data_IF_529745429804
#
_entry.id   IF_529745429804
#
_cell.length_a   1.000
_cell.length_b   1.000
_cell.length_c   1.000
_cell.angle_alpha   90.00
_cell.angle_beta   90.00
_cell.angle_gamma   90.00
#
_symmetry.space_group_name_H-M   'P 1'
#
loop_
_entity.id
_entity.type
_entity.pdbx_description
1 polymer ?
#
# COMPACT_ATOMS: atom_id res chain seq x y z
N UNK A 1 10.90 -18.27 -9.80
CA UNK A 1 10.87 -16.96 -10.00
C UNK A 1 12.33 -16.81 -8.72
N UNK A 2 13.11 -16.41 -9.71
CA UNK A 2 15.02 -15.99 -8.66
C UNK A 2 15.13 -15.06 -8.56
N UNK A 3 15.56 -13.74 -8.10
CA UNK A 3 16.12 -12.68 -7.77
C UNK A 3 14.97 -12.13 -7.02
N UNK A 4 13.98 -12.18 -5.93
CA UNK A 4 13.10 -11.72 -4.90
C UNK A 4 13.40 -12.54 -4.03
N UNK A 5 13.12 -11.40 -3.15
CA UNK A 5 13.14 -11.64 -1.56
C UNK A 5 12.33 -12.82 -1.19
N UNK A 6 11.01 -12.49 -1.43
CA UNK A 6 9.52 -13.45 -1.33
C UNK A 6 9.26 -14.52 -1.44
N UNK A 7 8.74 -15.40 -0.59
CA UNK A 7 8.46 -16.75 -0.54
C UNK A 7 7.08 -17.26 -0.27
N UNK A 8 6.22 -18.34 -1.27
CA UNK A 8 5.08 -18.75 -1.48
C UNK A 8 4.74 -18.88 -0.38
N UNK A 9 5.67 -20.09 0.63
CA UNK A 9 5.35 -20.51 1.92
C UNK A 9 5.49 -20.17 2.87
N UNK A 10 6.08 -18.27 2.90
CA UNK A 10 6.13 -17.98 4.13
C UNK A 10 4.49 -17.21 3.89
N UNK A 11 4.08 -16.71 2.58
CA UNK A 11 3.24 -15.79 2.19
C UNK A 11 1.76 -16.64 2.59
N UNK A 12 1.78 -18.26 1.95
CA UNK A 12 0.64 -18.94 3.39
C UNK A 12 0.54 -19.15 4.12
N UNK A 13 1.84 -18.53 4.74
CA UNK A 13 2.20 -19.08 6.54
C UNK A 13 1.38 -17.46 7.18
N UNK A 14 1.80 -16.20 6.49
CA UNK A 14 1.30 -15.20 6.81
C UNK A 14 -0.23 -15.26 6.89
N UNK A 15 -1.23 -16.06 5.92
CA UNK A 15 -2.20 -15.89 5.90
C UNK A 15 -2.97 -16.43 7.08
N UNK A 16 -2.27 -17.53 7.57
CA UNK A 16 -3.18 -18.32 8.98
C UNK A 16 -2.77 -17.30 10.30
N UNK A 17 -1.77 -16.55 10.36
CA UNK A 17 -1.90 -15.76 10.96
C UNK A 17 -2.03 -14.24 11.62
N UNK A 18 -2.25 -13.94 10.20
CA UNK A 18 -3.79 -12.46 10.16
C UNK A 18 -4.52 -12.56 10.73
N UNK A 19 -5.01 -11.85 11.34
CA UNK A 19 -6.24 -11.52 11.95
C UNK A 19 -7.57 -11.48 10.61
N UNK A 20 -7.88 -12.51 10.59
CA UNK A 20 -9.18 -12.68 9.67
C UNK A 20 -10.24 -10.95 9.35
N UNK A 21 -10.29 -10.22 10.14
CA UNK A 21 -10.86 -8.96 9.76
C UNK A 21 -9.76 -8.08 8.45
N UNK A 22 -8.77 -8.55 8.39
CA UNK A 22 -8.18 -7.73 7.73
C UNK A 22 -8.04 -8.94 5.92
N UNK A 23 -8.20 -10.31 6.14
CA UNK A 23 -8.34 -11.10 4.93
C UNK A 23 -9.74 -11.24 4.38
N UNK A 24 -10.12 -11.67 2.87
CA UNK A 24 -10.99 -11.73 2.47
C UNK A 24 -12.06 -10.66 2.33
N UNK A 25 -11.30 -9.28 1.98
CA UNK A 25 -11.97 -8.44 2.11
C UNK A 25 -12.09 -8.24 0.91
N UNK A 26 -13.76 -7.57 0.51
CA UNK A 26 -14.72 -7.04 -0.51
C UNK A 26 -13.79 -7.15 -1.63
N UNK A 27 -14.14 -8.09 -2.95
CA UNK A 27 -13.80 -8.13 -4.32
C UNK A 27 -14.75 -8.06 -5.30
N UNK A 28 -15.04 -7.04 -6.18
CA UNK A 28 -16.44 -6.96 -6.54
C UNK A 28 -16.43 -6.04 -7.95
N UNK A 29 -16.89 -6.77 -9.04
CA UNK A 29 -17.44 -6.02 -10.13
C UNK A 29 -17.80 -4.55 -9.79
N UNK A 30 -17.46 -3.48 -10.33
CA UNK A 30 -17.80 -2.22 -9.98
C UNK A 30 -18.48 -1.70 -11.35
N UNK A 31 -19.50 -2.41 -12.28
CA UNK A 31 -20.33 -2.23 -12.93
C UNK A 31 -20.93 -0.60 -13.41
N UNK A 32 -21.12 0.31 -12.50
CA UNK A 32 -20.98 1.56 -12.90
C UNK A 32 -20.14 2.70 -13.31
N UNK A 33 -18.91 1.88 -12.91
CA UNK A 33 -17.75 2.30 -13.30
C UNK A 33 -17.24 2.10 -15.34
N UNK A 34 -17.76 1.15 -15.30
CA UNK A 34 -17.09 0.13 -16.81
C UNK A 34 -17.90 1.50 -18.08
N UNK A 35 -18.78 1.57 -18.45
CA UNK A 35 -19.31 2.63 -19.40
C UNK A 35 -18.26 4.25 -19.50
N UNK A 36 -17.64 4.44 -18.43
CA UNK A 36 -17.00 4.75 -17.92
C UNK A 36 -15.55 5.53 -18.23
N UNK A 37 -15.20 3.76 -18.10
CA UNK A 37 -13.34 3.34 -18.10
C UNK A 37 -13.09 2.80 -19.41
N UNK A 38 -14.27 1.80 -20.46
CA UNK A 38 -14.29 1.54 -20.88
C UNK A 38 -13.65 0.16 -20.76
N UNK A 39 -13.64 -0.51 -19.64
CA UNK A 39 -13.12 -1.88 -19.46
C UNK A 39 -13.99 -2.76 -18.45
N UNK A 40 -13.79 -3.86 -17.90
CA UNK A 40 -14.44 -4.73 -17.01
C UNK A 40 -13.33 -4.18 -15.51
N UNK A 41 -14.17 -3.82 -15.06
CA UNK A 41 -13.62 -2.87 -14.07
C UNK A 41 -13.95 -3.84 -12.64
N UNK A 42 -12.69 -4.46 -11.74
CA UNK A 42 -13.23 -4.91 -10.38
C UNK A 42 -12.36 -3.92 -9.46
N UNK A 43 -12.94 -4.00 -7.96
CA UNK A 43 -12.16 -3.09 -7.11
C UNK A 43 -12.31 -4.73 -5.90
N UNK A 44 -10.79 -4.40 -5.31
CA UNK A 44 -10.14 -5.26 -4.09
C UNK A 44 -10.24 -3.93 -3.09
N UNK A 45 -11.15 -4.48 -2.29
CA UNK A 45 -11.42 -3.13 -1.03
C UNK A 45 -10.36 -3.07 0.33
N UNK A 46 -9.72 -3.01 0.25
CA UNK A 46 -8.57 -2.47 1.62
C UNK A 46 -8.76 -2.02 2.50
N UNK A 47 -10.12 -1.27 2.61
CA UNK A 47 -10.34 -0.23 3.66
C UNK A 47 -11.45 -0.37 4.60
N UNK A 48 -12.37 -2.03 4.37
CA UNK A 48 -13.22 -2.45 4.58
C UNK A 48 -12.32 -3.26 5.97
N UNK A 49 -11.75 -2.64 6.26
CA UNK A 49 -11.41 -3.34 8.02
C UNK A 49 -11.33 -2.05 9.06
N UNK A 50 -10.74 -2.49 10.45
CA UNK A 50 -10.90 -1.39 11.52
C UNK A 50 -9.43 0.07 11.18
N UNK A 51 -8.04 -0.33 10.85
CA UNK A 51 -7.61 0.20 10.62
C UNK A 51 -7.86 1.17 9.31
N UNK A 52 -8.47 0.55 8.29
CA UNK A 52 -9.14 1.96 6.74
C UNK A 52 -7.58 0.99 5.73
N UNK A 53 -6.99 0.43 5.85
CA UNK A 53 -6.01 0.41 4.71
C UNK A 53 -5.64 -0.95 4.92
N UNK A 54 -4.32 -1.72 3.92
CA UNK A 54 -4.04 -2.80 3.56
C UNK A 54 -2.96 -3.37 4.14
N UNK A 55 -2.33 -2.15 5.34
CA UNK A 55 -1.25 -2.28 5.98
C UNK A 55 -1.28 -3.39 7.31
N UNK A 56 -2.58 -3.29 7.56
CA UNK A 56 -3.10 -4.45 9.01
C UNK A 56 -2.77 -5.61 8.68
N UNK A 57 -2.38 -5.88 7.03
CA UNK A 57 -2.09 -8.14 6.59
C UNK A 57 -0.58 -7.48 6.52
N UNK A 58 0.30 -6.92 6.48
CA UNK A 58 1.63 -6.96 6.90
C UNK A 58 1.81 -7.15 8.64
N UNK A 59 1.20 -6.16 9.20
CA UNK A 59 1.63 -5.35 10.68
C UNK A 59 0.50 -6.60 12.37
N UNK A 60 0.06 -7.63 11.02
CA UNK A 60 -0.45 -8.88 12.59
C UNK A 60 0.70 -9.83 11.84
N UNK A 61 1.29 -9.71 10.62
CA UNK A 61 2.69 -10.77 10.35
C UNK A 61 3.91 -10.34 11.84
N UNK A 62 3.58 -8.99 11.85
CA UNK A 62 5.12 -8.49 12.20
C UNK A 62 4.62 -8.26 13.83
N UNK A 63 3.24 -8.33 14.52
CA UNK A 63 3.34 -8.42 15.76
C UNK A 63 3.14 -10.08 16.35
N UNK A 64 2.59 -11.01 15.34
CA UNK A 64 2.64 -12.26 15.31
C UNK A 64 4.00 -12.78 15.72
N UNK A 65 4.82 -12.26 15.04
CA UNK A 65 6.22 -12.89 15.68
C UNK A 65 6.68 -12.17 16.82
N UNK A 66 6.44 -11.09 16.79
CA UNK A 66 6.88 -10.22 18.23
C UNK A 66 6.33 -10.94 19.74
N UNK A 67 4.90 -11.53 19.02
CA UNK A 67 3.95 -12.01 20.27
C UNK A 67 4.97 -12.92 20.90
N UNK A 68 5.68 -13.80 19.98
CA UNK A 68 6.26 -14.90 20.43
C UNK A 68 8.29 -14.65 20.79
N UNK A 69 8.68 -13.13 20.43
CA UNK A 69 9.80 -13.03 20.67
C UNK A 69 10.14 -12.68 22.26
N UNK A 70 11.17 -12.72 22.80
CA UNK A 70 11.83 -12.07 23.97
C UNK A 70 10.96 -10.59 23.95
N UNK A 71 11.62 -9.38 23.02
CA UNK A 71 11.39 -8.37 22.95
C UNK A 71 9.30 -8.18 22.40
N UNK A 72 9.29 -7.75 23.50
CA UNK A 72 7.58 -7.21 23.56
C UNK A 72 7.24 -5.99 22.69
N UNK A 73 8.34 -5.01 22.12
CA UNK A 73 8.23 -3.48 22.46
C UNK A 73 8.70 -3.20 20.45
N UNK A 74 8.35 -2.57 19.66
CA UNK A 74 8.65 -2.25 18.19
C UNK A 74 8.58 -0.75 18.21
N UNK A 75 9.58 -0.18 17.60
CA UNK A 75 8.87 1.49 17.14
C UNK A 75 8.88 1.10 15.41
N UNK A 76 8.22 1.85 15.21
CA UNK A 76 8.39 2.45 13.28
C UNK A 76 8.42 4.00 13.31
N UNK A 77 8.90 4.71 11.44
CA UNK A 77 8.67 5.77 11.37
C UNK A 77 7.16 6.08 10.55
N UNK A 78 5.93 6.58 11.17
CA UNK A 78 5.30 6.54 10.22
C UNK A 78 3.90 7.52 11.03
N UNK A 79 3.65 8.65 9.97
CA UNK A 79 2.52 9.23 10.68
C UNK A 79 1.20 8.85 10.05
N UNK A 80 1.22 7.73 9.33
CA UNK A 80 0.04 7.69 8.16
C UNK A 80 -0.26 5.65 8.64
N UNK A 81 -0.56 5.09 7.77
CA UNK A 81 -1.20 4.33 7.93
C UNK A 81 -0.68 2.69 8.28
N UNK A 82 0.59 2.76 8.41
CA UNK A 82 1.53 1.77 8.94
C UNK A 82 1.58 1.81 10.11
N UNK A 83 1.56 3.24 10.63
CA UNK A 83 1.26 3.42 12.51
C UNK A 83 0.16 2.98 13.18
N UNK A 84 -0.60 3.40 12.52
CA UNK A 84 -1.98 2.96 12.71
C UNK A 84 -2.48 1.48 12.88
N UNK A 85 -2.04 0.82 11.44
CA UNK A 85 -1.86 -0.45 11.21
C UNK A 85 -0.90 -1.47 12.72
N UNK A 86 -0.34 -0.91 12.87
CA UNK A 86 0.97 -1.22 14.29
C UNK A 86 0.53 -1.22 14.92
N UNK A 87 -0.20 0.16 15.40
CA UNK A 87 -0.82 0.36 16.76
C UNK A 87 -2.10 -0.89 16.98
N UNK A 88 -2.82 -0.87 16.13
CA UNK A 88 -4.07 -1.78 15.88
C UNK A 88 -3.96 -3.26 16.35
N UNK A 89 -2.44 -3.95 15.76
CA UNK A 89 -2.02 -5.22 15.84
C UNK A 89 -1.46 -5.95 16.86
N UNK A 90 -0.77 -4.70 17.59
CA UNK A 90 -0.26 -4.67 18.71
C UNK A 90 -0.78 -4.71 20.73
N UNK A 91 -2.42 -4.04 19.83
CA UNK A 91 -2.81 -3.43 21.48
C UNK A 91 -3.51 -4.91 21.96
N UNK A 92 -3.46 -5.84 21.63
CA UNK A 92 -4.39 -6.80 21.99
C UNK A 92 -3.17 -8.62 22.12
N UNK A 93 -2.28 -8.12 21.73
CA UNK A 93 -1.06 -8.80 21.85
C UNK A 93 -0.46 -8.09 22.91
N UNK A 94 -0.10 -7.50 23.84
CA UNK A 94 0.53 -7.09 25.11
C UNK A 94 1.34 -6.41 24.47
N UNK A 95 1.98 -5.97 23.09
CA UNK A 95 3.14 -5.14 22.62
C UNK A 95 3.14 -3.88 22.74
N UNK A 96 4.11 -3.37 23.00
CA UNK A 96 4.29 -1.57 22.81
C UNK A 96 5.11 -1.43 21.87
N UNK A 97 3.91 -0.32 21.48
CA UNK A 97 4.59 0.63 20.31
C UNK A 97 4.67 1.98 19.98
N UNK A 98 6.14 2.20 19.69
CA UNK A 98 6.44 3.48 19.55
C UNK A 98 5.69 3.99 18.00
N UNK A 99 5.42 5.04 17.57
CA UNK A 99 5.62 5.59 16.63
C UNK A 99 5.67 6.93 16.52
N UNK A 100 7.01 6.99 15.61
CA UNK A 100 7.47 8.43 15.05
C UNK A 100 7.20 8.85 14.04
N UNK A 101 6.62 10.18 14.05
CA UNK A 101 6.33 11.21 13.26
C UNK A 101 6.60 12.73 13.14
N UNK A 102 6.35 12.90 12.28
CA UNK A 102 6.32 14.70 11.93
C UNK A 102 5.65 15.51 12.89
N UNK A 103 6.11 16.48 13.67
CA UNK A 103 4.72 16.84 13.96
C UNK A 103 3.69 17.69 13.38
N UNK A 104 4.13 18.03 11.98
CA UNK A 104 3.60 18.89 11.06
C UNK A 104 2.22 17.74 10.11
N UNK A 105 2.49 16.37 10.59
CA UNK A 105 1.40 15.41 9.98
C UNK A 105 0.44 16.34 10.67
N UNK A 106 -1.15 15.80 10.00
CA UNK A 106 -2.25 16.58 9.83
C UNK A 106 -3.26 15.33 11.48
N UNK A 107 -3.20 16.41 12.10
CA UNK A 107 -3.35 16.14 13.36
C UNK A 107 -4.63 14.81 13.40
N UNK A 108 -5.63 14.82 12.69
CA UNK A 108 -6.65 13.46 12.40
C UNK A 108 -5.61 12.21 12.34
N UNK A 109 -4.65 12.06 11.41
CA UNK A 109 -3.71 10.97 11.63
C UNK A 109 -2.93 10.76 12.97
N UNK A 110 -2.77 11.47 13.62
CA UNK A 110 -2.15 11.26 14.73
C UNK A 110 -2.33 11.01 15.59
N UNK A 111 -3.74 11.84 15.83
CA UNK A 111 -5.05 11.38 16.85
C UNK A 111 -5.70 9.60 16.61
N UNK A 112 -5.56 8.96 15.24
CA UNK A 112 -5.87 7.79 15.18
C UNK A 112 -4.95 6.97 15.97
N UNK A 113 -3.47 7.46 15.62
CA UNK A 113 -2.32 6.41 16.13
C UNK A 113 -2.62 6.77 17.38
N UNK A 114 -2.74 7.49 18.56
CA UNK A 114 -2.50 7.80 19.89
C UNK A 114 -4.10 7.37 20.17
N UNK A 115 -5.23 7.04 19.56
CA UNK A 115 -6.48 6.23 20.08
C UNK A 115 -6.50 4.71 19.78
N UNK A 116 -5.33 4.39 18.62
CA UNK A 116 -4.99 3.27 18.82
C UNK A 116 -4.25 2.42 19.77
N UNK A 117 -3.50 3.41 20.57
CA UNK A 117 -2.70 2.77 22.36
C UNK A 117 -1.34 3.00 22.02
N UNK A 118 -0.70 3.45 20.47
CA UNK A 118 0.76 3.43 20.39
C UNK A 118 1.33 4.45 21.18
N UNK A 119 2.51 4.36 21.91
CA UNK A 119 2.92 5.93 21.91
C UNK A 119 3.43 6.75 20.76
N UNK A 120 3.00 7.57 20.74
CA UNK A 120 3.88 8.54 20.09
C UNK A 120 4.56 10.11 19.77
N UNK A 121 5.60 9.65 19.20
CA UNK A 121 7.06 10.72 19.35
C UNK A 121 7.02 11.42 18.06
N UNK A 122 7.05 12.60 18.87
CA UNK A 122 7.00 13.98 17.43
C UNK A 122 8.38 14.47 17.56
N UNK A 123 8.72 14.58 16.37
CA UNK A 123 10.16 15.61 15.82
C UNK A 123 9.70 16.55 15.37
N UNK A 124 10.78 17.35 15.07
CA UNK A 124 10.60 18.99 14.72
C UNK A 124 11.05 19.06 12.89
N UNK A 125 10.90 17.57 12.38
CA UNK A 125 10.85 17.78 10.81
C UNK A 125 10.10 16.97 10.11
N UNK A 126 11.19 16.38 9.08
CA UNK A 126 10.20 15.78 7.95
C UNK A 126 10.07 14.01 8.40
N UNK A 127 9.46 13.57 7.26
CA UNK A 127 9.62 12.07 7.33
C UNK A 127 10.86 11.10 8.01
N UNK A 128 12.13 11.99 6.97
CA UNK A 128 13.78 11.31 7.11
C UNK A 128 14.30 11.37 8.88
N UNK A 129 13.48 12.57 9.08
CA UNK A 129 14.29 12.93 10.27
C UNK A 129 13.00 12.34 11.68
N UNK A 130 12.14 11.63 10.99
CA UNK A 130 11.35 10.49 12.11
C UNK A 130 12.07 9.45 12.15
N UNK A 131 12.42 8.82 10.63
CA UNK A 131 13.11 7.76 10.34
C UNK A 131 14.48 7.02 11.26
N UNK A 132 15.18 8.27 11.04
CA UNK A 132 16.86 8.51 11.76
C UNK A 132 16.04 8.29 13.60
N UNK A 133 15.15 8.96 13.75
CA UNK A 133 14.86 8.74 15.50
C UNK A 133 14.40 7.38 15.84
N UNK A 134 13.39 6.94 14.56
CA UNK A 134 12.92 5.99 15.23
C UNK A 134 13.84 4.44 15.69
N UNK A 135 15.02 4.47 14.09
CA UNK A 135 16.36 4.33 14.64
C UNK A 135 17.42 3.98 15.88
N UNK A 136 17.22 5.55 16.18
CA UNK A 136 17.95 5.81 17.34
C UNK A 136 17.33 5.10 18.57
N UNK A 137 16.06 5.29 18.75
CA UNK A 137 15.00 4.74 19.44
C UNK A 137 15.29 2.87 19.81
N UNK A 138 14.94 2.13 18.71
CA UNK A 138 15.04 0.98 18.29
C UNK A 138 16.64 0.54 19.02
N UNK A 139 18.08 1.35 18.21
CA UNK A 139 19.06 0.90 19.02
C UNK A 139 19.33 1.13 20.29
N UNK A 140 19.06 2.85 21.23
CA UNK A 140 19.03 2.45 21.97
C UNK A 140 18.26 1.92 23.29
N UNK A 141 16.84 1.35 22.82
CA UNK A 141 16.06 0.74 23.87
C UNK A 141 16.00 -1.07 23.62
N UNK A 142 17.28 -1.53 22.69
CA UNK A 142 16.77 -2.64 21.82
C UNK A 142 15.88 -3.49 21.81
N UNK A 143 15.23 -2.37 21.17
CA UNK A 143 13.66 -3.36 20.61
C UNK A 143 13.65 -2.96 19.18
N UNK A 144 12.84 -3.66 18.45
CA UNK A 144 12.33 -3.69 16.89
C UNK A 144 12.44 -2.59 16.26
N UNK A 145 12.99 -2.40 15.15
CA UNK A 145 12.73 -1.04 14.16
C UNK A 145 11.75 -2.12 13.30
N UNK A 146 10.23 -1.63 13.05
CA UNK A 146 9.77 -1.93 11.51
C UNK A 146 10.29 -0.88 10.30
N UNK A 147 10.51 -1.39 9.63
CA UNK A 147 11.20 -0.43 8.00
C UNK A 147 9.64 -0.83 6.75
N UNK A 148 9.01 -0.08 6.17
CA UNK A 148 7.96 -0.54 5.60
C UNK A 148 8.49 -0.99 4.57
N UNK A 149 8.14 -2.12 3.55
CA UNK A 149 8.71 -2.84 2.25
C UNK A 149 9.95 -3.13 2.57
N UNK A 150 11.03 -2.82 3.76
CA UNK A 150 12.27 -3.54 3.61
C UNK A 150 11.90 -4.54 4.76
N UNK A 151 11.27 -4.80 5.52
CA UNK A 151 10.98 -5.85 6.42
C UNK A 151 9.81 -6.62 5.31
N UNK A 152 10.27 -7.93 5.36
CA UNK A 152 9.66 -8.84 4.11
C UNK A 152 8.39 -9.49 5.04
N UNK A 153 7.62 -9.23 6.22
CA UNK A 153 6.37 -9.80 7.06
C UNK A 153 5.51 -8.44 6.43
N UNK A 154 6.21 -7.22 6.17
CA UNK A 154 5.28 -6.10 5.66
C UNK A 154 5.17 -6.61 4.04
N UNK A 155 5.62 -6.86 3.05
CA UNK A 155 5.75 -7.45 1.78
C UNK A 155 4.88 -8.53 1.55
N UNK A 156 4.96 -9.89 2.32
CA UNK A 156 4.39 -11.04 2.24
C UNK A 156 2.92 -10.89 3.30
N UNK A 157 2.45 -10.66 4.55
CA UNK A 157 1.28 -10.09 4.68
C UNK A 157 0.42 -9.64 3.47
N UNK A 158 1.11 -8.24 2.94
CA UNK A 158 -0.06 -7.43 1.83
C UNK A 158 -0.34 -8.52 0.69
N UNK A 159 0.89 -9.27 0.20
CA UNK A 159 1.33 -10.46 -1.02
C UNK A 159 -0.13 -11.35 -0.55
N UNK A 160 -0.92 -11.72 1.07
CA UNK A 160 -2.14 -12.44 1.07
C UNK A 160 -3.28 -11.43 0.15
N UNK A 161 -3.26 -10.26 -0.17
CA UNK A 161 -3.80 -10.12 -1.23
C UNK A 161 -3.92 -10.99 -2.61
N UNK A 162 -3.15 -10.88 -2.88
CA UNK A 162 -2.28 -11.82 -4.47
C UNK A 162 -3.49 -12.89 -4.47
N UNK A 163 -3.06 -13.99 -3.25
CA UNK A 163 -3.86 -14.96 -2.81
C UNK A 163 -5.45 -14.87 -3.25
N UNK A 164 -6.29 -13.76 -2.76
CA UNK A 164 -7.63 -14.05 -2.63
C UNK A 164 -7.97 -13.29 -3.95
N UNK A 165 -6.66 -12.68 -4.81
CA UNK A 165 -7.08 -11.90 -5.99
C UNK A 165 -7.12 -13.13 -7.26
N UNK A 166 -6.22 -14.24 -7.08
CA UNK A 166 -6.03 -15.24 -8.38
C UNK A 166 -6.88 -16.25 -8.80
N UNK A 167 -7.96 -16.34 -7.73
CA UNK A 167 -9.43 -17.05 -7.37
C UNK A 167 -10.65 -16.35 -8.72
N UNK A 168 -10.26 -14.86 -8.77
CA UNK A 168 -11.12 -14.65 -9.67
C UNK A 168 -10.53 -13.98 -10.70
N UNK A 169 -9.50 -13.77 -10.67
CA UNK A 169 -8.86 -13.63 -12.75
C UNK A 169 -9.65 -15.04 -13.42
N UNK A 170 -9.93 -14.63 -14.25
CA UNK A 170 -10.08 -15.22 -16.05
C UNK A 170 -8.77 -15.69 -16.67
N UNK A 171 -7.97 -16.75 -16.39
CA UNK A 171 -6.93 -16.51 -17.04
C UNK A 171 -6.93 -16.36 -18.58
N UNK A 172 -8.25 -17.00 -19.01
CA UNK A 172 -8.02 -16.99 -20.58
C UNK A 172 -9.11 -15.61 -21.16
N UNK A 173 -9.29 -14.96 -20.28
CA UNK A 173 -9.47 -13.48 -20.80
C UNK A 173 -7.84 -12.86 -21.71
N UNK A 174 -8.31 -12.31 -22.46
CA UNK A 174 -7.14 -11.05 -22.81
C UNK A 174 -6.02 -10.47 -22.41
N UNK A 175 -5.35 -10.91 -21.76
CA UNK A 175 -4.32 -10.38 -21.05
C UNK A 175 -4.87 -9.59 -19.95
N UNK A 176 -5.56 -10.04 -18.52
CA UNK A 176 -6.10 -9.47 -17.66
C UNK A 176 -4.97 -8.72 -16.79
N UNK A 177 -5.57 -7.30 -15.98
CA UNK A 177 -4.48 -6.31 -15.54
C UNK A 177 -4.83 -6.36 -13.82
N UNK A 178 -3.26 -6.09 -13.19
CA UNK A 178 -3.86 -5.82 -12.16
C UNK A 178 -3.27 -4.41 -12.00
N UNK A 179 -3.73 -3.24 -11.62
CA UNK A 179 -3.11 -2.11 -11.22
C UNK A 179 -3.15 -1.84 -9.54
N UNK A 180 -1.78 -1.21 -9.36
CA UNK A 180 -1.06 -2.03 -7.75
C UNK A 180 -0.81 0.07 -7.49
N UNK A 181 -0.89 0.86 -6.21
CA UNK A 181 -0.40 1.68 -5.67
C UNK A 181 0.85 1.43 -5.18
N UNK A 182 1.82 2.14 -6.51
CA UNK A 182 3.44 1.96 -5.92
C UNK A 182 4.30 3.17 -4.52
N UNK A 183 4.19 2.68 -3.89
CA UNK A 183 4.61 3.37 -2.17
C UNK A 183 6.09 2.83 -1.85
N UNK A 184 6.26 2.64 -0.90
CA UNK A 184 7.10 2.24 -0.62
C UNK A 184 7.58 0.51 -1.30
N UNK A 185 6.61 0.08 -1.42
CA UNK A 185 6.36 -1.28 -2.62
C UNK A 185 6.03 -2.54 -2.20
N UNK A 186 5.77 -2.92 -0.90
CA UNK A 186 5.07 -3.64 0.26
C UNK A 186 3.86 -4.43 -0.73
N UNK A 187 3.23 -3.36 -1.09
CA UNK A 187 1.68 -3.74 -1.77
C UNK A 187 1.94 -4.60 -3.19
N UNK A 188 3.11 -3.78 -3.74
CA UNK A 188 3.43 -3.86 -5.24
C UNK A 188 4.01 -5.55 -5.44
N UNK A 189 5.50 -5.72 -4.47
CA UNK A 189 6.05 -6.47 -4.84
C UNK A 189 5.66 -7.57 -4.08
N UNK A 190 5.04 -8.08 -3.31
CA UNK A 190 3.91 -8.59 -2.49
C UNK A 190 2.65 -9.42 -3.27
N UNK A 191 2.40 -8.56 -3.77
CA UNK A 191 0.48 -9.32 -4.58
C UNK A 191 1.72 -9.55 -6.10
N UNK A 192 2.39 -8.96 -6.91
CA UNK A 192 2.93 -9.07 -8.12
C UNK A 192 3.41 -10.43 -7.93
N UNK A 193 4.06 -10.82 -6.55
CA UNK A 193 4.83 -11.84 -6.79
C UNK A 193 4.14 -13.36 -6.80
N UNK A 194 2.46 -13.03 -5.96
CA UNK A 194 1.91 -14.38 -6.07
C UNK A 194 1.20 -14.14 -7.77
N UNK A 195 0.77 -13.19 -8.06
CA UNK A 195 0.24 -13.06 -9.14
C UNK A 195 1.38 -13.67 -10.26
N UNK A 196 2.34 -13.65 -10.63
CA UNK A 196 3.05 -13.69 -10.61
C UNK A 196 3.94 -15.67 -10.94
N UNK A 197 3.67 -15.92 -9.79
CA UNK A 197 4.02 -17.38 -9.28
C UNK A 197 2.07 -18.04 -9.54
N UNK A 198 1.20 -17.40 -9.87
CA UNK A 198 -0.10 -18.30 -9.87
C UNK A 198 -0.63 -17.49 -10.98
N UNK A 199 -0.62 -16.84 -11.56
CA UNK A 199 -1.63 -16.37 -12.98
C UNK A 199 -0.75 -15.59 -13.57
N UNK A 200 0.58 -16.06 -13.90
CA UNK A 200 1.70 -15.72 -15.07
C UNK A 200 0.75 -15.18 -16.57
N UNK A 201 -0.14 -15.33 -17.06
CA UNK A 201 -0.76 -14.50 -17.48
C UNK A 201 -1.23 -13.23 -17.15
N UNK A 202 -1.37 -12.83 -16.14
CA UNK A 202 -1.98 -11.12 -15.32
C UNK A 202 -1.06 -10.63 -15.82
N UNK A 203 -1.35 -9.12 -16.54
CA UNK A 203 -0.41 -8.20 -16.27
C UNK A 203 -0.37 -7.00 -15.05
N UNK A 204 0.60 -7.26 -14.31
CA UNK A 204 0.86 -6.77 -13.20
C UNK A 204 1.67 -4.81 -13.11
N UNK A 205 0.81 -3.97 -13.32
CA UNK A 205 1.05 -2.62 -13.79
C UNK A 205 1.00 -1.90 -12.46
N UNK A 206 2.41 -1.21 -11.75
CA UNK A 206 2.63 -0.52 -10.60
C UNK A 206 2.18 0.94 -11.05
N UNK A 207 0.95 1.68 -10.16
CA UNK A 207 1.18 3.11 -10.58
C UNK A 207 1.64 3.76 -9.29
N UNK A 208 2.81 5.42 -10.13
CA UNK A 208 3.17 6.14 -9.15
C UNK A 208 2.54 7.46 -9.61
N UNK A 209 2.20 8.49 -8.83
CA UNK A 209 2.18 10.21 -9.13
C UNK A 209 3.08 10.53 -10.32
N UNK A 210 2.79 11.44 -10.75
CA UNK A 210 4.09 12.07 -11.53
C UNK A 210 4.77 13.07 -10.55
N UNK A 211 3.91 13.29 -9.71
CA UNK A 211 4.53 14.15 -8.51
C UNK A 211 5.47 13.44 -7.84
N UNK A 212 5.92 12.26 -7.55
CA UNK A 212 6.75 11.18 -7.14
C UNK A 212 6.78 9.68 -7.39
N UNK A 213 7.97 10.53 -8.44
CA UNK A 213 8.11 9.53 -9.58
C UNK A 213 9.12 8.22 -9.08
N UNK A 214 9.81 8.44 -8.15
CA UNK A 214 11.27 7.73 -7.88
C UNK A 214 11.37 6.21 -8.26
N UNK A 215 10.19 5.64 -7.55
CA UNK A 215 10.42 3.53 -8.11
C UNK A 215 9.91 3.63 -9.59
N UNK A 216 9.20 4.31 -10.00
CA UNK A 216 8.93 3.91 -11.60
C UNK A 216 9.83 4.54 -12.07
N UNK A 217 10.49 5.84 -12.03
CA UNK A 217 11.77 6.30 -12.61
C UNK A 217 13.12 4.93 -12.39
N UNK A 218 12.97 4.56 -11.49
CA UNK A 218 14.30 3.16 -10.70
C UNK A 218 13.83 2.26 -11.46
N UNK A 219 12.34 1.61 -11.81
CA UNK A 219 12.03 0.04 -12.45
C UNK A 219 12.52 0.03 -13.95
N UNK A 220 11.83 1.29 -14.88
CA UNK A 220 12.55 1.83 -16.37
C UNK A 220 14.08 2.03 -16.20
N UNK A 221 15.29 2.46 -14.77
CA UNK A 221 16.41 2.57 -15.20
C UNK A 221 16.81 1.63 -14.63
N UNK A 222 16.48 0.03 -14.27
CA UNK A 222 16.84 -0.69 -13.52
C UNK A 222 18.02 -0.30 -12.49
N UNK A 223 18.17 0.73 -12.10
CA UNK A 223 18.51 1.37 -10.78
C UNK A 223 18.22 2.33 -10.11
N UNK A 224 18.04 2.44 -8.92
CA UNK A 224 17.56 3.26 -7.84
C UNK A 224 17.74 5.38 -8.24
N UNK A 225 16.72 5.66 -8.33
CA UNK A 225 16.83 7.46 -8.79
C UNK A 225 15.91 7.66 -7.95
N UNK A 226 16.96 8.59 -6.68
CA UNK A 226 15.94 9.10 -5.78
C UNK A 226 15.66 10.78 -6.66
N UNK A 227 15.10 11.20 -5.62
CA UNK A 227 14.20 12.86 -6.31
C UNK A 227 14.36 13.89 -5.36
N UNK A 228 15.07 14.88 -5.73
CA UNK A 228 14.90 15.99 -4.39
C UNK A 228 13.80 16.79 -3.59
N UNK A 229 12.81 15.98 -4.03
CA UNK A 229 11.17 16.43 -3.21
C UNK A 229 10.18 15.35 -3.94
N UNK A 230 8.76 15.30 -3.38
CA UNK A 230 7.56 14.91 -3.68
C UNK A 230 6.82 15.81 -4.03
N UNK A 231 5.56 16.04 -4.59
CA UNK A 231 4.84 16.70 -4.86
C UNK A 231 3.09 16.63 -5.27
N UNK A 232 2.82 15.84 -4.39
CA UNK A 232 1.10 15.03 -4.61
C UNK A 232 0.54 14.99 -3.73
N UNK A 233 -1.18 14.66 -4.33
CA UNK A 233 -2.36 14.91 -3.45
C UNK A 233 -1.80 13.42 -2.72
N UNK A 234 -1.13 12.47 -3.13
CA UNK A 234 -1.36 10.98 -2.75
C UNK A 234 0.31 10.77 -1.85
N UNK A 235 -0.34 11.22 -0.80
CA UNK A 235 0.73 11.04 0.47
C UNK A 235 0.94 9.60 0.48
N UNK A 236 0.22 8.66 0.51
CA UNK A 236 0.86 7.19 0.94
C UNK A 236 1.59 6.94 0.42
N UNK A 237 2.08 7.54 -1.12
CA UNK A 237 3.04 6.60 -2.04
C UNK A 237 4.11 7.74 -2.25
N UNK A 238 4.30 8.92 -1.45
CA UNK A 238 5.56 9.77 -1.53
C UNK A 238 6.62 9.79 -1.57
N UNK A 239 7.20 8.73 -2.17
CA UNK A 239 8.51 8.20 -1.84
C UNK A 239 9.83 9.31 -2.54
N UNK A 240 10.49 9.50 -1.96
CA UNK A 240 11.82 9.95 -2.59
C UNK A 240 13.01 9.62 -2.83
N UNK A 241 13.25 8.41 -1.80
CA UNK A 241 13.97 7.48 -1.83
C UNK A 241 13.80 5.54 -1.84
N UNK A 242 13.91 5.22 -2.86
CA UNK A 242 13.69 3.73 -3.48
C UNK A 242 15.11 2.84 -2.47
N UNK A 243 14.52 1.47 -1.79
CA UNK A 243 14.98 0.81 -1.55
C UNK A 243 15.67 -0.09 -2.58
N UNK A 244 16.72 -0.15 -2.36
CA UNK A 244 17.64 -1.32 -3.35
C UNK A 244 16.21 -2.66 -4.04
N UNK A 245 16.42 -3.20 -2.60
CA UNK A 245 16.32 -4.63 -2.50
C UNK A 245 14.74 -4.44 -2.86
N UNK A 246 13.55 -3.55 -2.37
CA UNK A 246 12.60 -3.81 -2.89
C UNK A 246 12.35 -3.27 -4.74
N UNK A 247 13.68 -2.52 -5.17
CA UNK A 247 13.97 -2.07 -6.86
C UNK A 247 14.02 -3.43 -7.12
N UNK A 248 14.78 -4.73 -6.96
CA UNK A 248 15.18 -5.67 -7.00
C UNK A 248 13.83 -6.73 -7.25
N UNK A 249 13.42 -6.54 -6.30
CA UNK A 249 11.81 -7.57 -5.82
C UNK A 249 10.84 -7.16 -7.18
N UNK A 250 10.51 -5.72 -7.30
CA UNK A 250 10.03 -5.16 -8.30
C UNK A 250 10.24 -5.64 -9.62
N UNK A 251 11.54 -5.45 -10.16
CA UNK A 251 11.99 -5.92 -11.37
C UNK A 251 11.75 -7.34 -11.76
N UNK A 252 11.30 -8.46 -11.07
CA UNK A 252 11.40 -9.72 -11.11
C UNK A 252 9.12 -10.01 -11.37
N UNK A 253 8.87 -8.64 -10.65
CA UNK A 253 7.54 -8.91 -10.22
C UNK A 253 6.12 -7.98 -10.90
N UNK A 254 6.66 -7.11 -11.57
CA UNK A 254 5.90 -6.09 -12.75
C UNK A 254 6.08 -6.34 -13.75
N UNK A 255 5.11 -6.03 -14.79
CA UNK A 255 5.54 -5.85 -16.28
C UNK A 255 5.94 -4.12 -16.87
N UNK A 256 4.91 -3.53 -16.12
CA UNK A 256 5.11 -2.29 -16.22
C UNK A 256 4.96 -1.55 -14.94
N UNK A 257 5.13 -0.13 -14.66
CA UNK A 257 5.65 1.04 -14.04
C UNK A 257 5.00 2.42 -14.65
N UNK A 258 3.39 2.67 -14.26
CA UNK A 258 3.60 4.03 -15.31
C UNK A 258 3.35 5.34 -14.08
N UNK A 259 3.26 6.96 -14.60
CA UNK A 259 3.05 7.66 -13.81
C UNK A 259 1.79 8.44 -14.51
N UNK A 260 1.12 8.74 -13.38
CA UNK A 260 -0.34 9.57 -13.47
C UNK A 260 -0.24 10.90 -12.78
N UNK A 261 -1.12 12.00 -13.41
CA UNK A 261 -1.25 12.93 -13.35
C UNK A 261 -2.05 13.39 -11.68
N UNK A 262 -1.93 14.42 -10.99
CA UNK A 262 -2.68 14.54 -9.98
C UNK A 262 -3.97 14.86 -11.05
N UNK A 263 -4.63 15.33 -11.88
CA UNK A 263 -6.00 15.56 -12.50
C UNK A 263 -7.18 14.47 -11.95
N UNK A 264 -5.90 13.57 -12.63
CA UNK A 264 -6.30 12.19 -13.06
C UNK A 264 -6.80 11.39 -11.85
N UNK A 265 -5.71 11.55 -10.97
CA UNK A 265 -6.06 10.94 -9.31
C UNK A 265 -7.32 11.82 -8.34
N UNK A 266 -7.65 13.25 -9.13
CA UNK A 266 -8.88 14.13 -8.47
C UNK A 266 -10.16 13.21 -9.05
N UNK A 267 -9.30 12.81 -10.29
CA UNK A 267 -11.12 12.73 -10.77
C UNK A 267 -11.46 11.44 -10.67
N UNK A 268 -10.65 10.07 -10.67
CA UNK A 268 -10.75 9.11 -9.64
C UNK A 268 -11.47 8.76 -7.80
N UNK A 269 -10.66 9.95 -7.28
CA UNK A 269 -11.24 9.88 -6.69
C UNK A 269 -13.01 10.27 -6.50
N UNK A 270 -13.47 11.34 -7.42
CA UNK A 270 -15.14 11.40 -7.44
C UNK A 270 -15.85 10.40 -7.89
N UNK A 271 -14.83 9.27 -9.24
CA UNK A 271 -15.63 8.45 -9.86
C UNK A 271 -15.66 7.34 -8.67
N UNK A 272 -14.53 6.96 -7.64
CA UNK A 272 -15.37 5.84 -6.66
C UNK A 272 -16.03 6.70 -5.61
N UNK A 273 -15.97 7.81 -5.34
CA UNK A 273 -16.83 8.04 -4.67
C UNK A 273 -18.76 8.59 -5.24
N UNK A 274 -18.73 8.50 -6.83
CA UNK A 274 -20.04 8.58 -7.17
C UNK A 274 -21.05 7.47 -7.51
N UNK A 275 -20.03 6.90 -8.16
CA UNK A 275 -20.26 5.51 -9.03
C UNK A 275 -20.27 4.82 -7.81
N UNK A 276 -19.32 4.41 -6.88
CA UNK A 276 -18.53 2.80 -6.02
C UNK A 276 -19.39 3.60 -4.69
N UNK A 277 -19.64 4.82 -4.26
CA UNK A 277 -19.78 4.76 -3.14
C UNK A 277 -18.65 4.76 -1.91
N UNK A 278 -17.86 5.19 -2.46
CA UNK A 278 -16.43 4.91 -1.59
C UNK A 278 -15.77 6.65 -1.14
N UNK A 279 -15.52 6.32 0.01
CA UNK A 279 -14.15 7.95 0.58
C UNK A 279 -13.26 6.93 0.41
N UNK A 280 -12.21 7.17 -0.45
CA UNK A 280 -10.50 6.89 -0.30
C UNK A 280 -10.14 7.85 -0.13
N UNK A 281 -8.76 7.06 0.35
CA UNK A 281 -7.43 8.42 0.09
C UNK A 281 -6.92 8.34 -1.18
N UNK A 282 -5.95 9.43 -1.69
CA UNK A 282 -5.51 9.51 -3.44
C UNK A 282 -4.68 8.27 -3.44
N UNK A 283 -4.04 7.79 -2.97
CA UNK A 283 -3.05 6.55 -3.44
C UNK A 283 -3.97 5.60 -3.57
N UNK A 284 -5.30 5.01 -3.33
CA UNK A 284 -6.00 4.17 -3.67
C UNK A 284 -6.86 4.97 -5.00
N UNK A 285 -6.65 6.17 -5.33
CA UNK A 285 -7.00 6.55 -6.70
C UNK A 285 -6.05 5.95 -8.22
N UNK A 286 -4.93 5.66 -7.21
CA UNK A 286 -3.94 5.42 -9.11
C UNK A 286 -4.75 4.65 -9.55
N UNK A 287 -5.07 3.28 -9.88
CA UNK A 287 -5.43 2.46 -10.66
C UNK A 287 -6.59 2.68 -11.70
N UNK A 288 -7.43 3.40 -11.12
CA UNK A 288 -8.35 4.07 -11.77
C UNK A 288 -8.08 5.88 -12.33
N UNK A 289 -7.41 6.41 -12.24
CA UNK A 289 -5.90 7.35 -13.15
C UNK A 289 -5.20 6.72 -14.07
N UNK A 290 -4.90 5.35 -13.74
CA UNK A 290 -4.23 5.55 -14.69
C UNK A 290 -4.92 4.65 -15.80
N UNK A 291 -6.29 4.06 -15.87
CA UNK A 291 -7.11 3.46 -16.59
C UNK A 291 -7.49 4.94 -17.39
N UNK A 292 -7.61 6.08 -16.68
CA UNK A 292 -8.23 7.06 -17.48
C UNK A 292 -7.07 7.90 -18.61
N UNK A 293 -6.12 7.53 -18.06
CA UNK A 293 -5.04 8.34 -18.78
C UNK A 293 -4.54 7.47 -20.20
N UNK A 294 -5.00 6.12 -19.99
CA UNK A 294 -4.76 5.49 -21.15
C UNK A 294 -6.01 3.94 -21.86
N UNK A 295 -6.89 4.52 -21.69
CA UNK A 295 -8.22 3.90 -21.65
C UNK A 295 -7.80 3.09 -23.21
N UNK A 296 -7.36 2.88 -24.38
CA UNK A 296 -7.16 2.26 -25.32
C UNK A 296 -6.09 0.40 -24.89
N UNK A 297 -5.63 0.86 -23.70
CA UNK A 297 -4.90 0.01 -23.15
C UNK A 297 -5.67 -0.89 -22.76
N UNK A 298 -7.15 -0.47 -21.94
CA UNK A 298 -7.65 -1.70 -21.10
C UNK A 298 -8.82 -1.68 -21.78
N UNK A 299 -9.37 -1.05 -22.88
CA UNK A 299 -10.48 -1.56 -23.65
C UNK A 299 -10.88 -2.78 -23.88
N UNK A 300 -12.18 -3.20 -23.02
CA UNK A 300 -12.83 -4.53 -23.05
C UNK A 300 -11.67 -5.65 -22.21
N UNK A 301 -10.72 -5.01 -21.79
CA UNK A 301 -9.96 -6.30 -21.08
C UNK A 301 -10.64 -6.59 -19.16
N UNK A 302 -10.24 -7.05 -18.65
CA UNK A 302 -10.87 -7.76 -17.33
C UNK A 302 -9.89 -6.88 -16.45
N UNK A 303 -10.21 -5.64 -15.93
CA UNK A 303 -9.08 -5.14 -14.85
C UNK A 303 -9.31 -4.99 -13.58
N UNK A 304 -8.66 -5.58 -12.81
CA UNK A 304 -8.67 -5.05 -11.47
C UNK A 304 -7.75 -3.92 -10.95
N UNK A 305 -8.48 -3.27 -9.79
CA UNK A 305 -7.37 -1.82 -9.04
C UNK A 305 -7.58 -2.24 -7.57
N UNK A 306 -6.72 -2.33 -6.48
CA UNK A 306 -6.32 -2.41 -5.40
C UNK A 306 -6.90 -0.97 -4.73
N UNK A 307 -7.80 -0.68 -4.11
CA UNK A 307 -8.34 0.55 -3.21
C UNK A 307 -7.67 -0.15 -1.94
N UNK A 308 -6.30 1.03 -2.08
CA UNK A 308 -5.78 0.41 -0.88
C UNK A 308 -5.61 1.07 0.27
N UNK A 309 -6.40 2.57 0.63
CA UNK A 309 -6.64 2.68 1.84
C UNK A 309 -7.63 4.24 1.87
N UNK A 310 -8.33 4.46 3.00
CA UNK A 310 -9.19 5.76 2.94
C UNK A 310 -8.63 6.44 3.98
N UNK A 311 -8.07 6.55 4.95
CA UNK A 311 -7.22 7.58 6.01
C UNK A 311 -6.83 8.75 5.36
N UNK A 312 -8.10 9.75 4.72
CA UNK A 312 -8.08 11.03 4.38
C UNK A 312 -8.26 12.07 5.20
N UNK A 313 -7.68 13.28 5.22
CA UNK A 313 -8.07 14.72 5.97
C UNK A 313 -9.30 14.74 5.22
N UNK A 314 -10.04 15.09 5.99
CA UNK A 314 -11.79 15.47 5.14
C UNK A 314 -12.21 16.91 4.70
N UNK A 315 -11.40 17.74 5.10
CA UNK A 315 -11.38 19.28 4.58
C UNK A 315 -10.91 19.09 3.42
N UNK A 316 -9.29 18.72 3.28
CA UNK A 316 -8.46 17.72 1.94
C UNK A 316 -9.59 17.52 0.88
N UNK A 317 -10.18 16.18 1.47
CA UNK A 317 -10.95 15.70 0.52
C UNK A 317 -12.39 16.00 -0.29
N UNK A 318 -13.15 16.61 0.78
CA UNK A 318 -14.16 17.78 -0.11
C UNK A 318 -14.39 17.89 -1.11
N UNK A 319 -12.03 19.31 -0.80
CA UNK A 319 -12.06 19.72 -1.91
C UNK A 319 -11.64 19.82 -3.21
N UNK A 320 -11.06 18.11 -3.11
CA UNK A 320 -10.87 17.39 -4.12
C UNK A 320 -12.02 16.95 -4.85
N UNK A 321 -13.21 16.32 -4.38
CA UNK A 321 -14.29 16.12 -4.83
C UNK A 321 -15.51 17.14 -5.33
N UNK A 322 -14.94 18.32 -4.82
CA UNK A 322 -16.54 19.37 -4.98
C UNK A 322 -17.38 19.58 -4.07
N UNK A 323 -17.32 19.15 -2.57
CA UNK A 323 -18.13 19.04 -1.82
C UNK A 323 -18.22 20.45 -0.80
#
# INVERSE_FOLDING_TARGET
>A
MQGTRLDMDRIRAAYEVIDPVFLDSPLYRCEALEPLLGCAISIKLETANPVRSFKGRGTEVVASQLARSDSKAVVCASAGNLGQALAWSSRDRGLDVTVVASRFATATKLDRIRALGAKLELVDGDHELARERAAAIAQYDGIRLLEDSLDLETCEGAATIGLELVPRIDQSSDRPAVLIALGGGALATGVGYVLKTLAPAVEVICVQPLGAPALTRSWHQRRVVTTDATNTIADGVAGRIPIREVLDDLLVVTDDAVLVQESSIVTGLRMLLDHAGLVVEPSAALGIAAILEDRDRFAGRQVFTIVCGSNVDQDKYRRWVGL
#
